data_IF_625793096525
#
_entry.id   IF_625793096525
#
_cell.length_a   1.000
_cell.length_b   1.000
_cell.length_c   1.000
_cell.angle_alpha   90.00
_cell.angle_beta   90.00
_cell.angle_gamma   90.00
#
_symmetry.space_group_name_H-M   'P 1'
#
loop_
_entity.id
_entity.type
_entity.pdbx_description
1 polymer ?
#
# COMPACT_ATOMS: atom_id res chain seq x y z
N UNK A 1 20.89 -30.02 -2.36
CA UNK A 1 19.58 -30.65 -2.18
C UNK A 1 19.73 -31.59 -1.27
N UNK A 2 19.97 -32.38 -0.38
CA UNK A 2 19.91 -33.90 -0.44
C UNK A 2 19.20 -34.56 -1.03
N UNK A 3 18.77 -35.33 -2.23
CA UNK A 3 17.98 -36.15 -2.36
C UNK A 3 17.15 -36.78 -1.23
N UNK A 4 16.37 -36.72 -1.24
CA UNK A 4 15.21 -37.51 0.01
C UNK A 4 15.06 -38.46 -1.26
N UNK A 5 15.58 -39.90 -1.12
CA UNK A 5 15.22 -41.12 -1.68
C UNK A 5 13.64 -41.45 -0.99
N UNK A 6 12.86 -40.63 -1.94
CA UNK A 6 11.26 -40.64 -1.61
C UNK A 6 10.63 -40.66 -2.81
N UNK A 7 10.14 -41.87 -3.07
CA UNK A 7 8.86 -41.88 -4.47
C UNK A 7 7.57 -41.10 -4.25
N UNK A 8 7.65 -39.90 -4.53
CA UNK A 8 6.64 -38.77 -5.04
C UNK A 8 5.15 -39.87 -5.95
N UNK A 9 4.47 -39.81 -4.67
CA UNK A 9 3.24 -40.52 -5.51
C UNK A 9 2.21 -39.71 -5.41
N UNK A 10 1.28 -39.77 -6.17
CA UNK A 10 -0.40 -39.54 -6.01
C UNK A 10 -0.98 -40.02 -4.57
N UNK A 11 -1.98 -39.32 -3.80
CA UNK A 11 -2.07 -40.02 -2.75
C UNK A 11 -3.49 -41.08 -3.15
N UNK A 12 -3.69 -41.74 -2.56
CA UNK A 12 -5.24 -43.16 -2.90
C UNK A 12 -6.39 -41.24 -3.12
N UNK A 13 -6.79 -41.47 -4.41
CA UNK A 13 -8.45 -41.03 -4.68
C UNK A 13 -9.40 -41.84 -4.27
N UNK A 14 -10.51 -41.23 -3.46
CA UNK A 14 -11.75 -42.21 -3.09
C UNK A 14 -12.75 -41.30 -4.54
N UNK A 15 -13.40 -42.40 -5.56
CA UNK A 15 -14.68 -41.97 -6.05
C UNK A 15 -15.33 -40.99 -5.53
N UNK A 16 -15.96 -41.05 -4.00
CA UNK A 16 -16.31 -39.47 -3.48
C UNK A 16 -15.54 -39.03 -2.27
N UNK A 17 -15.17 -38.12 -2.54
CA UNK A 17 -14.60 -37.27 -1.00
C UNK A 17 -15.68 -35.41 -1.28
N UNK A 18 -16.23 -35.49 -0.26
CA UNK A 18 -16.57 -34.49 -0.02
C UNK A 18 -16.07 -33.34 0.64
N UNK A 19 -15.07 -33.12 1.33
CA UNK A 19 -14.33 -32.41 2.35
C UNK A 19 -12.79 -31.90 1.51
N UNK A 20 -12.57 -32.61 0.56
CA UNK A 20 -11.33 -32.08 -0.33
C UNK A 20 -11.50 -32.42 -2.08
N UNK A 21 -11.40 -31.43 -2.87
CA UNK A 21 -11.45 -31.28 -4.73
C UNK A 21 -10.72 -32.74 -5.39
N UNK A 22 -11.37 -33.62 -5.62
CA UNK A 22 -10.71 -34.88 -6.51
C UNK A 22 -10.55 -34.25 -8.22
N UNK A 23 -9.23 -34.03 -7.88
CA UNK A 23 -9.14 -33.36 -9.35
C UNK A 23 -8.35 -34.29 -10.27
N UNK A 24 -8.59 -34.60 -11.38
CA UNK A 24 -8.33 -36.17 -12.07
C UNK A 24 -7.16 -35.32 -12.92
N UNK A 25 -5.82 -35.62 -12.49
CA UNK A 25 -5.00 -35.59 -12.94
C UNK A 25 -4.51 -36.54 -14.00
N UNK A 26 -3.37 -36.33 -15.01
CA UNK A 26 -2.44 -37.01 -15.60
C UNK A 26 -1.42 -37.65 -15.32
N UNK A 27 -0.66 -37.03 -14.41
CA UNK A 27 0.60 -36.77 -13.58
C UNK A 27 0.47 -36.93 -11.47
N UNK A 28 1.61 -36.81 -11.38
CA UNK A 28 1.40 -36.79 -9.56
C UNK A 28 1.87 -35.79 -9.60
N UNK A 29 2.56 -34.94 -10.60
CA UNK A 29 3.04 -33.32 -10.51
C UNK A 29 1.53 -32.59 -11.02
N UNK A 30 1.01 -33.10 -11.55
CA UNK A 30 0.27 -32.22 -11.95
C UNK A 30 -0.87 -32.44 -11.08
N UNK A 31 -1.26 -33.35 -10.11
CA UNK A 31 -2.26 -33.56 -8.64
C UNK A 31 -1.51 -32.65 -7.69
N UNK A 32 -0.44 -32.49 -7.62
CA UNK A 32 0.31 -31.71 -6.47
C UNK A 32 0.07 -29.87 -6.76
N UNK A 33 0.42 -29.69 -7.95
CA UNK A 33 0.09 -28.74 -8.77
C UNK A 33 -1.31 -27.97 -8.35
N UNK A 34 -2.42 -28.69 -8.89
CA UNK A 34 -3.85 -28.19 -8.45
C UNK A 34 -4.21 -28.18 -7.16
N UNK A 35 -3.91 -29.16 -6.37
CA UNK A 35 -4.23 -29.39 -4.87
C UNK A 35 -3.99 -28.64 -3.96
N UNK A 36 -2.19 -28.20 -3.75
CA UNK A 36 -1.61 -27.99 -3.29
C UNK A 36 -0.85 -27.15 -3.52
N UNK A 37 -0.04 -26.62 -4.37
CA UNK A 37 0.74 -25.14 -4.85
C UNK A 37 -0.06 -23.95 -5.73
N UNK A 38 -1.48 -24.29 -6.25
CA UNK A 38 -1.95 -23.31 -7.38
C UNK A 38 -3.33 -22.63 -5.40
N UNK A 39 -3.92 -23.47 -4.78
CA UNK A 39 -4.69 -23.03 -3.33
C UNK A 39 -3.16 -22.09 -3.16
N UNK A 40 -2.11 -22.70 -2.63
CA UNK A 40 -1.23 -22.06 -1.15
C UNK A 40 -0.61 -20.67 -2.74
N UNK A 41 -0.94 -20.75 -3.78
CA UNK A 41 -0.09 -19.11 -4.22
C UNK A 41 -1.47 -18.50 -4.09
N UNK A 42 -2.96 -18.78 -4.29
CA UNK A 42 -4.06 -17.95 -4.30
C UNK A 42 -4.17 -17.52 -2.59
N UNK A 43 -3.86 -18.17 -1.45
CA UNK A 43 -4.05 -17.62 -0.48
C UNK A 43 -2.80 -16.73 0.29
N UNK A 44 -1.74 -16.96 -0.54
CA UNK A 44 -0.54 -15.81 -0.44
C UNK A 44 -0.83 -14.29 -1.18
N UNK A 45 -1.58 -14.90 -2.35
CA UNK A 45 -2.26 -13.59 -2.99
C UNK A 45 -2.99 -12.85 -2.29
N UNK A 46 -3.70 -13.88 -1.76
CA UNK A 46 -5.44 -13.25 -0.55
C UNK A 46 -4.46 -12.29 0.66
N UNK A 47 -3.31 -13.36 1.21
CA UNK A 47 -3.01 -12.74 2.47
C UNK A 47 -2.69 -11.44 2.48
N UNK A 48 -1.54 -11.21 0.74
CA UNK A 48 -1.08 -9.70 0.15
C UNK A 48 -2.02 -8.90 0.22
N UNK A 49 -3.13 -9.43 -0.53
CA UNK A 49 -4.10 -8.25 -0.74
C UNK A 49 -4.99 -7.80 0.68
N UNK A 50 -4.91 -8.88 1.22
CA UNK A 50 -6.02 -8.38 2.23
C UNK A 50 -4.83 -7.32 3.43
N UNK A 51 -3.81 -7.59 3.45
CA UNK A 51 -2.39 -6.60 3.98
C UNK A 51 -2.13 -5.53 3.40
N UNK A 52 -1.99 -5.39 2.14
CA UNK A 52 -2.02 -4.08 1.46
C UNK A 52 -2.87 -3.36 0.75
N UNK A 53 -4.11 -4.05 0.26
CA UNK A 53 -4.85 -3.41 -0.21
C UNK A 53 -6.12 -2.54 0.55
N UNK A 54 -6.29 -3.22 1.75
CA UNK A 54 -7.24 -2.63 2.85
C UNK A 54 -7.08 -0.96 2.91
N UNK A 55 -8.25 -0.82 3.29
CA UNK A 55 -8.27 1.29 3.23
C UNK A 55 -7.39 1.99 3.84
N UNK A 56 -7.01 1.02 5.68
CA UNK A 56 -5.77 1.96 5.65
C UNK A 56 -4.53 2.06 4.86
N UNK A 57 -4.21 0.86 4.57
CA UNK A 57 -3.28 1.10 3.77
C UNK A 57 -3.52 1.88 2.52
N UNK A 58 -4.34 1.34 1.90
CA UNK A 58 -4.53 2.57 0.43
C UNK A 58 -4.24 4.11 1.06
N UNK A 59 -4.28 4.37 2.19
CA UNK A 59 -4.62 5.77 2.76
C UNK A 59 -2.60 6.20 3.29
N UNK A 60 -2.37 5.12 3.60
CA UNK A 60 -1.06 5.61 3.87
C UNK A 60 -0.25 5.62 2.20
N UNK A 61 -0.71 4.65 1.49
CA UNK A 61 0.10 5.13 -0.02
C UNK A 61 -0.34 6.28 -0.70
N UNK A 62 -1.40 7.38 -0.35
CA UNK A 62 -2.13 8.48 -0.73
C UNK A 62 -0.92 9.71 0.30
N UNK A 63 -1.07 9.09 1.78
CA UNK A 63 -0.54 10.14 2.43
C UNK A 63 1.35 10.26 2.15
N UNK A 64 1.72 8.97 1.26
CA UNK A 64 3.45 9.24 1.10
C UNK A 64 3.70 10.28 0.19
N UNK A 65 2.38 10.65 -0.64
CA UNK A 65 2.69 11.49 -2.02
C UNK A 65 2.96 12.84 -1.40
N UNK A 66 2.18 13.10 -0.22
CA UNK A 66 2.87 14.72 -0.08
C UNK A 66 4.24 14.67 0.33
N UNK A 67 4.92 13.72 0.43
CA UNK A 67 6.62 13.82 0.17
C UNK A 67 7.05 14.54 -0.67
N UNK A 68 8.21 15.53 -0.80
CA UNK A 68 8.36 16.53 -1.20
C UNK A 68 8.67 15.89 -2.66
N UNK A 69 9.67 14.32 -2.63
CA UNK A 69 9.75 13.58 -4.07
C UNK A 69 8.57 13.50 -4.70
N UNK A 70 7.86 13.03 -4.45
CA UNK A 70 6.34 12.42 -4.94
C UNK A 70 5.38 13.77 -4.79
N UNK A 71 5.27 14.81 -4.21
CA UNK A 71 4.23 15.81 -4.41
C UNK A 71 4.59 16.60 -5.86
N UNK A 72 6.09 16.91 -5.91
CA UNK A 72 6.39 17.75 -7.34
C UNK A 72 5.95 16.93 -8.79
N UNK A 73 5.57 15.76 -8.70
CA UNK A 73 5.49 14.97 -9.87
C UNK A 73 3.75 14.43 -9.77
N UNK A 74 3.42 15.26 -8.68
CA UNK A 74 1.31 14.97 -9.03
C UNK A 74 0.55 15.70 -9.70
N UNK A 75 -0.14 15.06 -10.24
CA UNK A 75 -1.48 15.69 -11.06
C UNK A 75 -2.79 16.78 -9.89
N UNK A 76 -3.18 17.62 -10.89
CA UNK A 76 -4.56 18.19 -9.85
C UNK A 76 -5.00 17.41 -9.61
N UNK A 77 -5.81 15.81 -10.32
CA UNK A 77 -6.49 14.76 -9.62
C UNK A 77 -5.90 14.26 -8.54
N UNK A 78 -4.85 13.82 -8.78
CA UNK A 78 -4.25 13.11 -7.58
C UNK A 78 -4.06 13.95 -6.29
N UNK A 79 -3.85 15.23 -5.99
CA UNK A 79 -4.28 16.60 -5.18
C UNK A 79 -5.61 16.60 -4.66
N UNK A 80 -6.35 16.56 -5.59
CA UNK A 80 -8.21 16.51 -4.96
C UNK A 80 -8.03 15.31 -4.20
N UNK A 81 -7.99 13.72 -4.98
CA UNK A 81 -7.73 12.80 -4.16
C UNK A 81 -7.16 12.22 -2.65
N UNK A 82 -6.01 13.26 -2.61
CA UNK A 82 -4.90 13.44 -1.71
C UNK A 82 -5.72 13.98 -0.31
N UNK A 83 -6.33 15.30 -1.01
CA UNK A 83 -7.37 16.37 0.45
C UNK A 83 -8.80 15.56 0.77
N UNK A 84 -9.64 14.67 -0.28
CA UNK A 84 -10.56 14.25 0.33
C UNK A 84 -10.14 12.66 1.10
N UNK A 85 -9.65 12.37 0.61
CA UNK A 85 -9.54 10.63 1.06
C UNK A 85 -8.58 11.28 2.78
N UNK A 86 -7.62 12.20 2.95
CA UNK A 86 -7.51 12.32 4.12
C UNK A 86 -8.17 13.10 5.04
N UNK A 87 -9.09 13.75 4.60
CA UNK A 87 -10.33 14.24 5.15
C UNK A 87 -11.37 13.30 5.91
N UNK A 88 -11.44 12.65 4.80
CA UNK A 88 -12.34 11.73 5.13
C UNK A 88 -12.21 10.47 6.06
N UNK A 89 -11.24 9.93 6.07
CA UNK A 89 -10.52 9.05 6.85
C UNK A 89 -9.59 9.37 8.46
N UNK A 90 -9.06 10.80 8.42
CA UNK A 90 -8.46 11.52 9.90
C UNK A 90 -8.75 12.55 9.74
N UNK A 91 -9.65 13.38 10.47
CA UNK A 91 -10.37 14.54 10.78
C UNK A 91 -9.70 14.70 12.39
N UNK A 92 -9.29 15.99 12.42
CA UNK A 92 -8.31 16.27 13.45
C UNK A 92 -9.47 16.51 14.51
N UNK A 93 -9.75 16.67 15.51
CA UNK A 93 -10.50 17.17 16.56
C UNK A 93 -10.70 19.31 16.45
N UNK A 94 -9.39 19.44 16.40
CA UNK A 94 -9.43 20.87 16.16
C UNK A 94 -9.90 21.44 15.21
N UNK A 95 -10.73 22.62 15.60
CA UNK A 95 -11.82 23.38 14.62
C UNK A 95 -11.77 23.48 12.94
N UNK A 96 -12.93 22.07 12.79
CA UNK A 96 -13.17 21.56 11.13
C UNK A 96 -12.24 22.46 10.06
N UNK A 97 -11.01 21.89 10.05
CA UNK A 97 -10.23 21.97 9.17
C UNK A 97 -10.99 21.88 7.78
N UNK A 98 -10.97 22.59 7.29
CA UNK A 98 -11.71 22.92 5.46
C UNK A 98 -11.37 22.44 4.48
N UNK A 99 -11.70 21.35 3.75
CA UNK A 99 -11.20 20.96 2.61
C UNK A 99 -10.63 22.08 1.44
N UNK A 100 -10.83 22.89 1.59
CA UNK A 100 -10.38 24.29 0.84
C UNK A 100 -9.17 24.53 1.29
N UNK A 101 -9.44 24.98 2.92
CA UNK A 101 -7.75 25.13 3.62
C UNK A 101 -6.84 23.75 3.12
N UNK A 102 -7.20 22.86 3.51
CA UNK A 102 -5.97 21.53 3.26
C UNK A 102 -5.27 21.63 1.81
N UNK A 103 -6.31 21.49 0.81
CA UNK A 103 -6.02 22.03 -0.50
C UNK A 103 -5.20 22.40 -1.02
N UNK A 104 -5.77 23.86 -0.09
CA UNK A 104 -4.27 25.02 -0.70
C UNK A 104 -3.15 25.14 0.16
N UNK A 105 -3.25 24.24 1.23
CA UNK A 105 -1.50 23.91 1.79
C UNK A 105 -0.93 22.95 0.65
N UNK A 106 -1.72 22.10 0.60
CA UNK A 106 -0.90 20.73 -0.06
C UNK A 106 -0.78 21.56 -1.60
N UNK A 107 -1.31 22.78 -2.06
CA UNK A 107 -1.08 23.21 -3.47
C UNK A 107 0.32 24.09 -3.45
N UNK A 108 0.61 24.74 -2.05
CA UNK A 108 1.50 25.30 -1.69
C UNK A 108 2.47 24.75 -1.56
N UNK A 109 2.16 23.83 -1.09
CA UNK A 109 3.78 22.84 -0.82
C UNK A 109 4.32 22.12 -2.09
N UNK A 110 3.17 21.83 -3.33
CA UNK A 110 3.75 21.38 -4.38
C UNK A 110 4.76 22.47 -4.97
N UNK A 111 3.67 24.04 -4.98
CA UNK A 111 4.57 25.17 -5.72
C UNK A 111 6.35 25.39 -4.97
N UNK A 112 6.24 25.22 -3.68
CA UNK A 112 7.40 25.25 -2.56
C UNK A 112 8.64 24.48 -3.42
N UNK A 113 8.30 23.11 -3.59
CA UNK A 113 9.27 21.74 -3.98
C UNK A 113 9.25 22.25 -5.36
N UNK A 114 8.34 22.66 -6.30
CA UNK A 114 8.84 22.87 -7.57
C UNK A 114 9.76 24.31 -7.19
N UNK A 115 9.61 25.32 -6.72
CA UNK A 115 10.63 26.36 -7.28
C UNK A 115 11.87 25.90 -6.35
N UNK A 116 12.30 24.87 -5.51
CA UNK A 116 12.89 24.83 -4.85
C UNK A 116 14.36 23.80 -6.37
N UNK A 117 13.26 22.97 -6.51
CA UNK A 117 13.84 21.76 -7.83
C UNK A 117 14.15 22.94 -9.24
N UNK A 118 13.54 23.92 -9.45
CA UNK A 118 14.41 24.64 -10.13
C UNK A 118 15.43 25.64 -10.13
N UNK A 119 15.37 25.86 -8.40
CA UNK A 119 16.85 26.21 -8.62
C UNK A 119 17.56 25.51 -8.26
N UNK A 120 17.49 24.36 -8.78
CA UNK A 120 18.99 23.51 -9.00
C UNK A 120 19.02 22.91 -7.31
N UNK A 121 18.20 23.07 -6.20
CA UNK A 121 18.07 22.65 -5.11
C UNK A 121 17.52 21.25 -4.63
N UNK A 122 17.94 20.88 -3.18
CA UNK A 122 17.83 19.72 -3.07
C UNK A 122 16.22 19.24 -3.09
N UNK A 123 15.56 18.35 -3.42
CA UNK A 123 13.95 17.67 -2.83
C UNK A 123 14.02 16.89 -1.66
N UNK A 124 13.85 16.80 -1.17
CA UNK A 124 13.45 15.84 0.34
C UNK A 124 12.78 14.82 -0.21
N UNK A 125 13.46 13.50 0.63
CA UNK A 125 13.33 11.97 -0.01
C UNK A 125 12.43 11.50 1.07
N UNK A 126 12.83 11.84 2.47
CA UNK A 126 12.42 10.74 3.14
C UNK A 126 11.06 12.03 4.25
N UNK A 127 10.47 11.01 4.92
CA UNK A 127 8.86 11.72 5.55
C UNK A 127 9.69 12.55 6.69
N UNK A 128 10.30 12.41 7.25
CA UNK A 128 11.15 13.00 8.86
C UNK A 128 11.64 14.12 8.21
N UNK A 129 12.75 14.35 7.55
CA UNK A 129 12.92 15.83 7.03
C UNK A 129 12.29 16.31 6.19
N UNK A 130 10.92 15.98 5.33
CA UNK A 130 9.60 16.51 4.97
C UNK A 130 8.90 17.21 6.05
N UNK A 131 8.87 16.50 7.32
CA UNK A 131 7.66 16.84 8.30
C UNK A 131 8.49 18.64 9.23
N UNK A 132 10.08 18.67 9.21
CA UNK A 132 10.64 19.96 9.57
C UNK A 132 10.64 20.51 9.26
N UNK A 133 10.23 20.45 7.71
CA UNK A 133 9.68 21.79 6.94
C UNK A 133 8.57 22.22 6.17
N UNK A 134 7.23 21.35 6.52
CA UNK A 134 6.04 21.52 6.69
C UNK A 134 5.89 22.51 7.60
N UNK A 135 4.36 23.34 7.06
CA UNK A 135 3.23 23.94 8.00
C UNK A 135 2.85 22.75 9.01
N UNK A 136 2.09 23.39 9.87
CA UNK A 136 1.08 22.80 11.09
C UNK A 136 0.45 21.87 10.69
N UNK A 137 -0.59 22.14 9.67
CA UNK A 137 -2.02 21.47 9.05
C UNK A 137 -0.82 20.53 8.57
N UNK A 138 0.12 20.24 8.15
CA UNK A 138 0.81 18.95 7.03
C UNK A 138 1.36 18.59 8.06
N UNK A 139 1.96 19.22 9.05
CA UNK A 139 2.80 18.09 10.18
C UNK A 139 1.87 17.02 11.00
N UNK A 140 0.45 17.21 10.91
CA UNK A 140 -0.54 16.27 11.23
C UNK A 140 -0.52 15.03 10.62
N UNK A 141 -0.28 15.51 8.99
CA UNK A 141 -0.94 13.84 8.09
C UNK A 141 0.59 13.68 8.06
N UNK A 142 1.77 14.21 8.12
CA UNK A 142 3.44 13.37 8.57
C UNK A 142 3.14 12.42 9.82
N UNK A 143 3.00 13.33 11.26
CA UNK A 143 2.76 12.25 12.59
C UNK A 143 1.77 11.27 11.84
N UNK A 144 0.69 11.24 11.62
CA UNK A 144 -0.18 9.94 10.72
C UNK A 144 0.66 9.15 10.30
N UNK A 145 1.35 9.62 9.45
CA UNK A 145 2.11 8.74 8.12
C UNK A 145 3.24 7.86 8.88
N UNK A 146 4.04 8.69 9.51
CA UNK A 146 5.29 8.21 10.33
C UNK A 146 4.40 7.15 11.82
N UNK A 147 3.60 7.19 11.77
CA UNK A 147 2.59 6.67 13.22
C UNK A 147 2.65 5.13 12.62
N UNK A 148 1.75 5.30 11.33
CA UNK A 148 1.07 3.67 10.63
C UNK A 148 2.25 3.54 10.26
N UNK A 149 3.38 3.95 9.80
CA UNK A 149 4.74 3.23 8.92
C UNK A 149 5.65 2.07 10.11
N UNK A 150 5.32 2.89 11.78
CA UNK A 150 5.98 2.58 12.61
C UNK A 150 5.12 1.23 13.72
N UNK A 151 4.22 0.87 13.21
CA UNK A 151 2.91 0.24 13.92
C UNK A 151 2.94 -0.75 12.83
#
# INVERSE_FOLDING_TARGET
MKDLDIEIKTPRLSKHQTNRSNHQSKSTEEYYRVSAFIPLLDNVLEDLKSRFLNKKNKTIMILIQLIPKHIIHIDDKMIHTVTETTITHYKFDDNALEESQLKSEIELWKEKWNRIKSEDGVVLTDALTSMDQCNEILKKYYTLLLVCLFL
#
